data_IF_992467070903
#
_entry.id   IF_992467070903
#
_cell.length_a   1.000
_cell.length_b   1.000
_cell.length_c   1.000
_cell.angle_alpha   90.00
_cell.angle_beta   90.00
_cell.angle_gamma   90.00
#
_symmetry.space_group_name_H-M   'P 1'
#
loop_
_entity.id
_entity.type
_entity.pdbx_description
1 polymer ?
#
# COMPACT_ATOMS: atom_id res chain seq x y z
N UNK A 1 -57.32 28.01 -10.97
CA UNK A 1 -57.09 26.67 -11.40
C UNK A 1 -55.35 26.81 -11.16
N UNK A 2 -55.10 25.87 -10.08
CA UNK A 2 -53.71 25.95 -9.55
C UNK A 2 -53.30 24.81 -9.75
N UNK A 3 -51.93 24.86 -10.76
CA UNK A 3 -50.62 24.19 -11.50
C UNK A 3 -50.09 23.68 -10.57
N UNK A 4 -50.39 22.67 -9.39
CA UNK A 4 -48.54 22.32 -8.73
C UNK A 4 -47.79 21.61 -9.79
N UNK A 5 -46.36 22.14 -10.21
CA UNK A 5 -45.73 21.34 -10.80
C UNK A 5 -44.14 20.90 -10.16
N UNK A 6 -44.57 19.36 -10.03
CA UNK A 6 -43.59 18.93 -8.87
C UNK A 6 -42.26 18.48 -9.75
N UNK A 7 -40.99 18.66 -9.28
CA UNK A 7 -40.05 18.80 -9.85
C UNK A 7 -39.68 17.78 -9.31
N UNK A 8 -38.93 16.02 -9.99
CA UNK A 8 -38.40 15.30 -8.90
C UNK A 8 -37.03 15.27 -9.51
N UNK A 9 -35.82 15.64 -8.82
CA UNK A 9 -34.55 15.70 -9.23
C UNK A 9 -34.14 14.34 -8.79
N UNK A 10 -34.15 13.49 -9.98
CA UNK A 10 -33.53 12.17 -9.94
C UNK A 10 -31.56 12.39 -9.42
N UNK A 11 -30.97 12.54 -8.22
CA UNK A 11 -29.98 12.20 -8.03
C UNK A 11 -29.72 11.18 -8.53
N UNK A 12 -28.96 11.57 -9.54
CA UNK A 12 -27.92 9.96 -10.13
C UNK A 12 -27.07 9.91 -9.26
N UNK A 13 -26.80 9.01 -8.41
CA UNK A 13 -25.52 9.30 -7.54
C UNK A 13 -24.53 8.59 -8.50
N UNK A 14 -23.54 9.10 -8.73
CA UNK A 14 -22.72 8.69 -9.63
C UNK A 14 -21.50 7.33 -8.63
N UNK A 15 -22.58 6.40 -8.65
CA UNK A 15 -21.84 4.92 -8.64
C UNK A 15 -20.69 4.56 -9.61
N UNK A 16 -19.32 5.70 -8.92
CA UNK A 16 -18.20 5.53 -9.36
C UNK A 16 -17.65 4.13 -8.17
N UNK A 17 -18.52 2.95 -8.17
CA UNK A 17 -17.38 1.94 -7.94
C UNK A 17 -16.23 1.72 -8.30
N UNK A 18 -15.09 2.52 -7.95
CA UNK A 18 -13.89 2.89 -8.33
C UNK A 18 -12.69 1.67 -8.07
N UNK A 19 -11.81 1.15 -8.40
CA UNK A 19 -11.43 -0.38 -7.94
C UNK A 19 -10.53 0.07 -7.14
N UNK A 20 -10.46 -0.53 -5.87
CA UNK A 20 -9.38 -0.82 -5.00
C UNK A 20 -8.18 -1.82 -5.53
N UNK A 21 -6.93 -1.11 -5.60
CA UNK A 21 -6.08 -2.23 -6.26
C UNK A 21 -6.35 -3.82 -5.10
N UNK A 22 -6.76 -4.33 -6.07
CA UNK A 22 -6.89 -6.04 -5.69
C UNK A 22 -4.86 -6.72 -6.50
N UNK A 23 -4.90 -7.14 -5.15
CA UNK A 23 -3.17 -7.83 -4.97
C UNK A 23 -3.54 -9.42 -5.15
N UNK A 24 -3.19 -10.44 -6.36
CA UNK A 24 -3.42 -11.70 -6.48
C UNK A 24 -2.06 -12.05 -6.63
N UNK A 25 -1.62 -13.28 -6.06
CA UNK A 25 -0.19 -14.49 -6.61
C UNK A 25 0.71 -13.47 -5.93
N UNK A 26 0.41 -12.87 -4.93
CA UNK A 26 1.46 -12.15 -4.56
C UNK A 26 2.68 -12.75 -3.41
N UNK A 27 3.71 -12.19 -3.11
CA UNK A 27 4.79 -12.25 -2.39
C UNK A 27 5.58 -10.83 -1.74
N UNK A 28 6.34 -11.21 -0.85
CA UNK A 28 7.39 -10.46 -0.83
C UNK A 28 8.77 -10.68 0.46
N UNK A 29 9.58 -10.18 0.48
CA UNK A 29 10.75 -9.70 0.96
C UNK A 29 10.75 -9.07 1.96
N UNK A 30 11.89 -9.18 3.48
CA UNK A 30 11.39 -7.40 3.98
C UNK A 30 12.95 -8.32 4.55
N UNK A 31 14.08 -7.41 4.40
CA UNK A 31 15.52 -7.55 5.35
C UNK A 31 15.27 -6.31 6.47
N UNK A 32 14.78 -7.12 7.43
CA UNK A 32 14.86 -6.38 8.91
C UNK A 32 16.06 -6.09 9.45
N UNK A 33 15.81 -4.36 9.85
CA UNK A 33 16.67 -3.98 10.79
C UNK A 33 16.37 -3.32 12.14
N UNK A 34 16.07 -4.19 13.59
CA UNK A 34 15.50 -3.47 14.87
C UNK A 34 15.91 -2.13 15.36
N UNK A 35 16.90 -1.78 14.61
CA UNK A 35 17.23 -0.29 15.15
C UNK A 35 17.49 0.66 13.69
N UNK A 36 16.57 0.10 12.84
CA UNK A 36 16.68 1.49 11.66
C UNK A 36 15.73 0.86 10.50
N UNK A 37 16.02 1.63 9.38
CA UNK A 37 15.26 1.28 7.75
C UNK A 37 15.29 -0.21 7.79
N UNK A 38 14.48 -0.69 7.52
CA UNK A 38 14.15 -2.25 6.90
C UNK A 38 13.62 -2.07 5.20
N UNK A 39 14.57 -2.75 4.50
CA UNK A 39 14.21 -2.52 3.04
C UNK A 39 13.21 -3.59 2.80
N UNK A 40 11.97 -3.97 1.80
CA UNK A 40 11.25 -4.91 1.13
C UNK A 40 11.19 -4.65 0.00
N UNK A 41 10.93 -5.43 -0.55
CA UNK A 41 10.20 -5.86 -1.61
C UNK A 41 8.94 -6.77 -2.06
N UNK A 42 7.97 -6.48 -3.25
CA UNK A 42 6.96 -7.30 -3.25
C UNK A 42 6.63 -7.71 -5.06
N UNK A 43 6.02 -8.21 -5.21
CA UNK A 43 5.93 -9.06 -6.41
C UNK A 43 4.85 -9.86 -6.64
N UNK A 44 3.95 -9.75 -7.84
CA UNK A 44 2.53 -10.41 -7.99
C UNK A 44 2.01 -9.92 -8.88
N UNK A 45 0.67 -9.86 -8.93
CA UNK A 45 -0.82 -9.33 -9.91
C UNK A 45 -1.55 -8.26 -9.61
N UNK A 46 -1.66 -7.43 -9.98
CA UNK A 46 -2.71 -6.33 -9.58
C UNK A 46 -3.93 -6.09 -10.31
N UNK A 47 -4.82 -5.82 -9.94
CA UNK A 47 -6.63 -5.47 -10.81
C UNK A 47 -5.82 -3.94 -11.60
N UNK A 48 -4.85 -2.77 -11.26
CA UNK A 48 -4.61 -1.76 -11.56
C UNK A 48 -3.27 -1.95 -12.71
N UNK A 49 -2.23 -2.88 -11.84
CA UNK A 49 -0.64 -2.85 -12.28
C UNK A 49 -0.59 -3.89 -13.06
N UNK A 50 -1.04 -4.91 -13.28
CA UNK A 50 -0.86 -5.61 -14.02
C UNK A 50 -0.19 -6.80 -12.88
N UNK A 51 1.04 -7.42 -14.06
CA UNK A 51 2.24 -8.22 -13.20
C UNK A 51 3.02 -7.08 -12.73
N UNK A 52 3.36 -6.91 -10.92
CA UNK A 52 4.29 -5.79 -10.98
C UNK A 52 5.45 -6.34 -10.14
N UNK A 53 6.25 -5.30 -9.91
CA UNK A 53 7.31 -5.29 -8.99
C UNK A 53 6.65 -3.95 -8.01
N UNK A 54 7.48 -4.42 -6.80
CA UNK A 54 7.38 -3.10 -5.74
C UNK A 54 8.43 -3.23 -5.15
N UNK A 55 9.55 -2.02 -4.50
CA UNK A 55 10.54 -2.05 -3.64
C UNK A 55 9.71 -0.69 -2.19
N UNK A 56 10.81 -0.92 -1.68
CA UNK A 56 10.74 0.11 -0.26
C UNK A 56 11.27 0.01 0.54
N UNK A 57 11.20 1.05 1.46
CA UNK A 57 12.10 1.38 3.14
C UNK A 57 10.62 1.75 4.15
N UNK A 58 10.63 1.11 5.12
CA UNK A 58 10.36 1.15 6.13
C UNK A 58 10.84 0.97 7.48
N UNK A 59 10.29 2.20 8.70
CA UNK A 59 10.86 1.71 10.13
C UNK A 59 9.78 0.82 10.93
N UNK A 60 10.03 -0.15 11.01
CA UNK A 60 9.54 -0.98 11.81
C UNK A 60 9.60 -0.70 13.69
N UNK A 61 8.35 -0.21 14.11
CA UNK A 61 8.65 -0.11 15.66
C UNK A 61 8.05 -1.03 16.30
N UNK A 62 8.23 -1.53 17.80
CA UNK A 62 6.76 -1.62 18.74
C UNK A 62 5.92 -1.37 18.28
N UNK A 63 4.60 -1.91 18.56
CA UNK A 63 3.27 -1.24 18.20
C UNK A 63 2.86 -1.63 20.01
N UNK A 64 1.61 -1.50 20.84
CA UNK A 64 0.83 -1.27 21.29
C UNK A 64 0.64 -2.39 22.55
N UNK A 65 0.46 -3.84 21.53
CA UNK A 65 0.34 -5.13 22.08
C UNK A 65 1.51 -5.79 21.75
N UNK A 66 1.58 -6.69 23.29
CA UNK A 66 2.95 -7.25 23.26
C UNK A 66 3.55 -7.93 22.20
N UNK A 67 4.77 -8.14 21.44
CA UNK A 67 4.78 -9.03 20.00
C UNK A 67 4.31 -7.68 18.72
N UNK A 68 3.81 -6.58 18.77
CA UNK A 68 3.11 -6.28 17.74
C UNK A 68 3.89 -5.17 17.11
N UNK A 69 4.12 -5.02 15.82
CA UNK A 69 5.28 -4.35 15.07
C UNK A 69 3.88 -3.37 14.26
N UNK A 70 4.28 -1.94 14.48
CA UNK A 70 3.89 -0.76 13.78
C UNK A 70 4.70 -0.09 12.42
N UNK A 71 4.66 0.27 11.60
CA UNK A 71 6.04 1.07 10.63
C UNK A 71 4.96 1.79 9.71
N UNK A 72 5.91 2.71 9.29
CA UNK A 72 5.60 4.18 8.05
C UNK A 72 6.83 4.09 6.98
N UNK A 73 6.44 4.21 5.94
CA UNK A 73 7.33 3.46 4.99
C UNK A 73 7.10 4.78 3.82
N UNK A 74 8.15 4.08 2.98
CA UNK A 74 7.60 4.43 1.45
C UNK A 74 7.60 3.18 0.46
N UNK A 75 7.15 3.51 -0.80
CA UNK A 75 7.02 2.51 -1.60
C UNK A 75 7.02 2.56 -3.03
N UNK A 76 7.42 2.18 -3.97
CA UNK A 76 7.66 2.25 -5.62
C UNK A 76 7.15 1.34 -6.09
N UNK A 77 6.24 1.01 -7.05
CA UNK A 77 5.62 -0.03 -7.30
C UNK A 77 5.93 0.30 -9.36
N UNK A 78 6.22 -0.60 -9.47
CA UNK A 78 6.16 -0.97 -11.17
C UNK A 78 5.53 -2.02 -11.65
N UNK A 79 4.50 -0.88 -12.90
CA UNK A 79 2.97 -1.87 -13.03
C UNK A 79 3.87 -2.55 -14.68
N UNK A 80 3.32 -3.32 -15.42
CA UNK A 80 3.59 -4.43 -16.32
C UNK A 80 3.95 -3.48 -17.32
N UNK A 81 3.08 -2.18 -17.64
CA UNK A 81 4.26 -1.38 -18.81
C UNK A 81 5.06 -0.37 -18.30
N UNK A 82 5.74 -0.30 -17.20
CA UNK A 82 7.00 0.04 -16.98
C UNK A 82 6.55 1.11 -15.97
N UNK A 83 5.06 1.66 -16.03
CA UNK A 83 4.78 3.07 -15.27
C UNK A 83 4.95 2.85 -13.52
N UNK A 84 5.53 3.40 -13.29
CA UNK A 84 5.99 4.13 -11.87
C UNK A 84 4.53 4.46 -10.90
N UNK A 85 4.44 3.92 -9.94
CA UNK A 85 3.07 4.45 -8.93
C UNK A 85 4.05 4.44 -7.46
N UNK A 86 4.21 5.85 -7.16
CA UNK A 86 4.79 5.74 -5.82
C UNK A 86 3.82 6.30 -4.51
N UNK A 87 4.11 5.65 -3.48
CA UNK A 87 3.33 6.08 -1.93
C UNK A 87 4.21 5.38 -0.92
N UNK A 88 3.64 6.48 0.33
CA UNK A 88 3.60 5.74 1.29
C UNK A 88 3.23 4.37 1.61
N UNK A 89 3.43 3.42 2.58
CA UNK A 89 3.03 2.31 2.97
C UNK A 89 3.05 2.71 4.97
N UNK A 90 2.16 2.07 5.54
CA UNK A 90 1.82 1.86 6.59
C UNK A 90 1.62 0.07 6.87
N UNK A 91 2.28 -0.38 7.91
CA UNK A 91 2.41 -1.48 8.50
C UNK A 91 1.98 -1.86 9.74
N UNK A 92 0.80 -2.62 9.79
CA UNK A 92 0.57 -3.36 11.42
C UNK A 92 0.52 -4.85 11.29
N UNK A 93 1.45 -5.71 12.23
CA UNK A 93 1.35 -6.91 12.51
C UNK A 93 1.32 -6.90 13.61
N UNK A 94 -0.26 -7.98 13.96
CA UNK A 94 -0.19 -8.48 15.47
C UNK A 94 0.52 -9.76 15.36
N UNK A 95 0.62 -10.30 17.01
CA UNK A 95 1.60 -10.97 17.66
C UNK A 95 1.09 -12.42 16.96
N UNK A 96 -0.22 -12.64 16.20
CA UNK A 96 -0.07 -13.79 15.90
C UNK A 96 -0.12 -14.20 14.26
N UNK A 97 0.98 -12.86 13.72
CA UNK A 97 1.31 -12.72 12.21
C UNK A 97 0.47 -12.45 11.21
N UNK A 98 -0.68 -11.92 11.97
CA UNK A 98 -1.69 -11.26 10.66
C UNK A 98 -0.82 -9.71 10.14
N UNK A 99 -1.12 -9.39 9.28
CA UNK A 99 -0.69 -8.03 9.21
C UNK A 99 -1.67 -7.35 7.93
N UNK A 100 -1.87 -6.24 8.24
CA UNK A 100 -2.14 -5.23 6.88
C UNK A 100 -1.56 -4.23 7.07
N UNK A 101 -1.03 -3.93 5.12
CA UNK A 101 -0.40 -3.26 4.73
C UNK A 101 -1.21 -1.91 4.05
N UNK A 102 -1.37 -0.68 4.77
CA UNK A 102 -2.42 0.06 3.30
C UNK A 102 -1.31 1.06 2.47
N UNK A 103 -1.75 1.92 1.44
CA UNK A 103 -0.83 2.53 0.88
C UNK A 103 -1.62 3.58 0.60
N UNK A 104 -0.81 4.62 0.55
CA UNK A 104 -1.60 6.02 -0.26
C UNK A 104 -0.55 6.72 -0.79
N UNK A 105 -1.00 7.03 -2.07
CA UNK A 105 -0.30 7.47 -3.39
C UNK A 105 0.21 8.88 -3.12
N UNK A 106 1.57 9.13 -3.64
CA UNK A 106 2.31 9.96 -3.82
C UNK A 106 2.67 10.55 -5.14
N UNK A 107 3.08 11.89 -5.53
CA UNK A 107 3.47 12.48 -6.77
C UNK A 107 4.68 11.98 -6.29
N UNK A 108 5.46 12.00 -5.88
CA UNK A 108 7.46 11.89 -5.15
C UNK A 108 7.35 11.30 -4.01
N UNK A 109 8.16 10.00 -3.40
CA UNK A 109 8.82 9.88 -2.81
C UNK A 109 10.38 9.80 -2.70
N UNK A 110 11.20 10.04 -1.67
CA UNK A 110 12.65 10.28 -1.18
C UNK A 110 13.00 9.52 -0.49
N UNK A 111 14.12 8.29 -0.86
CA UNK A 111 14.46 7.15 -0.36
C UNK A 111 15.95 7.92 0.47
N UNK A 112 16.03 6.81 1.68
CA UNK A 112 16.88 7.46 2.29
C UNK A 112 18.42 7.87 1.72
N UNK A 113 18.53 7.59 0.98
CA UNK A 113 19.98 7.72 0.29
C UNK A 113 19.71 9.18 -0.56
N UNK A 114 19.17 9.80 -0.67
CA UNK A 114 18.62 11.16 -1.06
C UNK A 114 18.04 10.95 -2.20
N UNK A 115 17.60 9.48 -2.97
CA UNK A 115 16.61 9.33 -4.28
C UNK A 115 15.52 9.57 -4.86
N UNK A 116 15.09 10.21 -5.10
CA UNK A 116 13.75 10.95 -5.62
C UNK A 116 13.00 10.32 -6.91
N UNK A 117 11.63 9.68 -6.61
CA UNK A 117 11.24 8.94 -7.24
C UNK A 117 9.86 9.05 -7.57
N UNK A 118 9.56 9.30 -8.60
CA UNK A 118 8.08 10.37 -9.11
C UNK A 118 7.39 9.09 -9.71
N UNK A 119 5.83 9.61 -9.22
CA UNK A 119 4.46 8.54 -10.49
C UNK A 119 5.29 9.22 -11.62
N UNK A 120 4.53 8.13 -12.40
CA UNK A 120 4.99 8.29 -14.51
C UNK A 120 3.57 7.71 -14.90
N UNK A 121 3.52 8.10 -16.22
CA UNK A 121 2.51 7.51 -16.86
C UNK A 121 1.67 7.71 -17.24
N UNK A 122 0.74 6.61 -16.67
CA UNK A 122 -0.63 6.86 -16.53
C UNK A 122 -1.06 6.96 -14.96
N UNK A 123 -0.14 6.95 -13.77
CA UNK A 123 -0.01 7.55 -12.86
C UNK A 123 0.79 8.77 -12.62
N UNK A 124 0.86 9.53 -13.68
CA UNK A 124 1.71 10.67 -13.06
C UNK A 124 0.58 11.79 -12.73
N UNK A 125 -0.67 11.86 -13.20
CA UNK A 125 -1.68 12.73 -12.81
C UNK A 125 -2.38 12.02 -11.43
N UNK A 126 -2.62 12.63 -10.54
CA UNK A 126 -2.75 11.93 -9.01
C UNK A 126 -4.62 11.69 -8.92
N UNK A 127 -5.45 12.33 -10.11
CA UNK A 127 -6.56 11.82 -10.65
C UNK A 127 -6.76 10.22 -11.16
N UNK A 128 -5.91 9.88 -12.02
CA UNK A 128 -5.76 8.74 -12.97
C UNK A 128 -5.20 7.68 -11.62
N UNK A 129 -4.70 8.13 -10.51
CA UNK A 129 -4.27 6.89 -9.32
C UNK A 129 -5.37 6.22 -9.13
N UNK A 130 -5.51 4.71 -8.83
CA UNK A 130 -6.30 4.21 -7.94
C UNK A 130 -6.55 4.57 -6.81
N UNK A 131 -8.05 4.64 -6.18
CA UNK A 131 -7.61 5.18 -4.68
C UNK A 131 -7.05 3.76 -4.03
N UNK A 132 -6.12 4.13 -2.82
CA UNK A 132 -5.54 3.58 -2.44
C UNK A 132 -5.48 2.08 -1.89
N UNK A 133 -4.67 1.46 -1.25
CA UNK A 133 -4.65 -0.26 -1.28
C UNK A 133 -4.55 -0.16 0.53
N UNK A 134 -5.74 -1.39 0.64
CA UNK A 134 -5.79 -1.98 2.02
C UNK A 134 -5.27 -3.43 1.65
N UNK A 135 -4.06 -4.14 1.22
CA UNK A 135 -3.73 -5.49 1.93
C UNK A 135 -3.74 -6.06 3.67
N UNK A 136 -4.71 -7.03 3.21
CA UNK A 136 -4.66 -7.77 4.51
C UNK A 136 -4.03 -9.34 3.96
N UNK A 137 -3.19 -9.69 4.51
CA UNK A 137 -1.66 -10.60 4.08
C UNK A 137 -1.64 -11.48 6.27
N UNK A 138 -1.23 -13.14 5.56
CA UNK A 138 -0.65 -13.56 6.97
C UNK A 138 0.42 -13.38 6.56
N UNK A 139 0.94 -12.11 7.03
CA UNK A 139 2.69 -12.09 7.31
C UNK A 139 3.49 -12.91 7.90
N UNK A 140 3.18 -13.73 8.66
CA UNK A 140 3.42 -15.22 9.14
C UNK A 140 5.07 -15.52 8.52
N UNK A 141 5.13 -15.40 6.86
CA UNK A 141 6.18 -15.89 5.86
C UNK A 141 7.23 -14.84 6.06
N UNK A 142 7.34 -13.54 6.00
CA UNK A 142 7.75 -12.19 6.03
C UNK A 142 8.29 -11.82 7.85
N UNK A 143 7.51 -11.91 8.83
CA UNK A 143 7.74 -11.54 10.39
C UNK A 143 8.24 -12.77 10.69
N UNK A 144 7.80 -14.12 10.45
CA UNK A 144 7.90 -15.43 11.36
C UNK A 144 9.27 -15.95 11.49
N UNK A 145 10.05 -15.46 10.47
CA UNK A 145 11.44 -15.50 11.00
C UNK A 145 12.00 -14.48 11.76
N UNK A 146 11.57 -13.23 12.74
CA UNK A 146 11.75 -12.58 13.27
C UNK A 146 11.16 -12.39 14.63
N UNK A 147 10.03 -13.50 15.32
CA UNK A 147 9.59 -13.31 16.30
C UNK A 147 10.54 -13.76 17.23
N UNK A 148 11.37 -14.45 16.68
CA UNK A 148 12.55 -14.97 17.79
C UNK A 148 13.41 -14.21 18.20
N UNK A 149 14.38 -13.00 17.32
CA UNK A 149 15.03 -11.99 17.17
C UNK A 149 14.56 -10.93 18.20
N UNK A 150 13.28 -10.39 18.49
CA UNK A 150 12.56 -9.29 19.39
C UNK A 150 12.05 -9.46 20.77
N UNK A 151 12.60 -11.24 20.87
CA UNK A 151 11.90 -11.66 22.22
C UNK A 151 13.22 -11.86 23.00
N UNK A 152 14.43 -11.41 23.01
CA UNK A 152 15.86 -11.62 23.84
C UNK A 152 15.96 -10.16 24.52
#
# INVERSE_FOLDING_TARGET
MVVLVTFFTRAVTPAFADPVIKLQNWRGTIDYAPEGLSSFTLEGTASHLGRFSAHGEITLLPGQEQGSLEGEGIVVFEAANGDLLVGVTTWQADADEIGQMSFSWRDSVEFSDGAVVSSTGRFAEAEDRPRGLVVIAIIAVLIGLLVPAIQK
#
